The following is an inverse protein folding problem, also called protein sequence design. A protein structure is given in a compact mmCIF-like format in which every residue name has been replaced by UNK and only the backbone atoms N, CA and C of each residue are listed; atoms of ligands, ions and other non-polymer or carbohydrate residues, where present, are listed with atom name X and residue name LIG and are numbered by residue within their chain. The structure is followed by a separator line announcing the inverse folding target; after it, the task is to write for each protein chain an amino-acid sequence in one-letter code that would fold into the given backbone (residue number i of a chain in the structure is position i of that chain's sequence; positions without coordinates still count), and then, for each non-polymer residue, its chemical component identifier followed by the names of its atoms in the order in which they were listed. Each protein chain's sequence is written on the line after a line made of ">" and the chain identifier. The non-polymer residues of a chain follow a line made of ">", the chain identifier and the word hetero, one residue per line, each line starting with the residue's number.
data_IF_166789186863
#
_entry.id   IF_166789186863
#
_cell.length_a   1.000
_cell.length_b   1.000
_cell.length_c   1.000
_cell.angle_alpha   90.00
_cell.angle_beta   90.00
_cell.angle_gamma   90.00
#
_symmetry.space_group_name_H-M   'P 1'
#
loop_
_entity.id
_entity.type
_entity.pdbx_description
1 polymer ?
#
# COMPACT_ATOMS: atom_id res chain seq x y z
N UNK A 1 26.39 -46.93 -19.63
CA UNK A 1 26.05 -45.81 -21.24
C UNK A 1 24.67 -45.68 -20.71
N UNK A 2 23.91 -45.12 -20.64
CA UNK A 2 22.33 -44.71 -20.19
C UNK A 2 22.26 -43.36 -21.08
N UNK A 3 21.45 -43.72 -21.91
CA UNK A 3 21.09 -43.02 -23.14
C UNK A 3 19.50 -42.02 -22.60
N UNK A 4 19.77 -40.58 -21.89
CA UNK A 4 18.32 -39.41 -21.90
C UNK A 4 18.73 -38.88 -23.49
N UNK A 5 16.89 -39.11 -23.82
CA UNK A 5 16.72 -38.49 -24.93
C UNK A 5 15.75 -37.25 -24.68
N UNK A 6 16.37 -36.06 -25.14
CA UNK A 6 15.81 -34.57 -24.54
C UNK A 6 15.14 -34.25 -25.52
N UNK A 7 13.73 -34.21 -24.33
CA UNK A 7 12.58 -33.43 -24.95
C UNK A 7 12.73 -31.98 -26.15
N UNK A 8 12.22 -31.78 -27.01
CA UNK A 8 12.29 -30.66 -27.68
C UNK A 8 11.26 -29.63 -26.82
N UNK A 9 11.96 -28.63 -26.52
CA UNK A 9 11.15 -27.27 -26.26
C UNK A 9 10.99 -26.53 -27.21
N UNK A 10 9.44 -26.67 -27.78
CA UNK A 10 9.07 -25.16 -28.57
C UNK A 10 9.04 -24.03 -27.61
N UNK A 11 9.96 -23.06 -28.61
CA UNK A 11 9.69 -21.71 -28.42
C UNK A 11 8.21 -21.20 -28.41
N UNK A 12 8.29 -20.64 -27.55
CA UNK A 12 6.54 -19.76 -27.48
C UNK A 12 7.00 -18.64 -28.28
N UNK A 13 6.37 -18.17 -29.65
CA UNK A 13 6.16 -16.81 -30.59
C UNK A 13 5.69 -15.92 -29.73
N UNK A 14 5.94 -14.65 -29.33
CA UNK A 14 5.14 -13.78 -29.35
C UNK A 14 4.57 -13.44 -30.25
N UNK A 15 3.22 -13.49 -29.85
CA UNK A 15 2.28 -12.76 -30.76
C UNK A 15 1.89 -11.90 -30.24
N UNK A 16 2.10 -10.65 -30.43
CA UNK A 16 0.92 -9.37 -29.75
C UNK A 16 -0.09 -9.43 -30.72
N UNK A 17 -1.49 -9.96 -29.56
CA UNK A 17 -2.44 -10.15 -30.33
C UNK A 17 -3.76 -8.94 -30.61
N UNK A 18 -3.74 -8.14 -31.76
CA UNK A 18 -4.28 -7.33 -32.18
C UNK A 18 -5.78 -8.10 -31.89
N UNK A 19 -7.03 -7.35 -31.07
CA UNK A 19 -8.42 -8.03 -31.08
C UNK A 19 -8.75 -7.55 -32.32
N UNK A 20 -9.20 -8.77 -33.41
CA UNK A 20 -10.02 -8.62 -34.26
C UNK A 20 -10.80 -9.83 -34.26
N UNK A 21 -12.13 -9.19 -33.51
CA UNK A 21 -13.53 -9.91 -33.49
C UNK A 21 -14.16 -9.98 -34.80
N UNK A 22 -13.68 -11.81 -35.41
CA UNK A 22 -14.93 -11.89 -36.28
C UNK A 22 -15.98 -12.59 -35.66
N UNK A 23 -17.20 -12.44 -36.24
CA UNK A 23 -18.65 -13.26 -35.48
C UNK A 23 -18.83 -14.50 -35.85
N UNK A 24 -18.82 -15.05 -34.59
CA UNK A 24 -19.69 -16.31 -34.86
C UNK A 24 -21.17 -15.86 -34.32
N UNK A 25 -22.04 -16.34 -35.24
CA UNK A 25 -23.36 -16.04 -34.55
C UNK A 25 -24.09 -16.36 -33.33
N UNK A 26 -23.57 -17.18 -32.48
CA UNK A 26 -23.75 -17.11 -30.54
C UNK A 26 -23.65 -16.07 -30.24
N UNK A 27 -23.70 -14.68 -30.22
CA UNK A 27 -24.01 -14.13 -29.54
C UNK A 27 -25.04 -14.26 -28.21
N UNK A 28 -24.37 -14.41 -27.09
CA UNK A 28 -25.46 -14.60 -26.27
C UNK A 28 -25.15 -13.20 -25.45
N UNK A 29 -26.38 -12.34 -25.60
CA UNK A 29 -26.84 -11.20 -25.26
C UNK A 29 -26.40 -11.02 -23.98
N UNK A 30 -24.62 -10.49 -23.19
CA UNK A 30 -24.68 -10.52 -22.54
C UNK A 30 -26.11 -9.76 -20.92
N UNK A 31 -26.70 -10.13 -20.18
CA UNK A 31 -27.45 -10.00 -19.85
C UNK A 31 -26.93 -8.87 -18.46
N UNK A 32 -25.12 -8.96 -18.23
CA UNK A 32 -24.29 -7.90 -17.45
C UNK A 32 -24.24 -7.05 -18.05
N UNK A 33 -24.81 -5.62 -17.34
CA UNK A 33 -24.00 -4.47 -17.71
C UNK A 33 -23.00 -3.93 -17.02
N UNK A 34 -22.11 -2.75 -17.31
CA UNK A 34 -20.81 -2.37 -16.65
C UNK A 34 -21.33 -2.07 -15.19
N UNK A 35 -22.37 -1.17 -15.68
CA UNK A 35 -22.57 -0.75 -14.08
C UNK A 35 -23.05 -1.57 -12.80
N UNK A 36 -23.41 -2.85 -13.27
CA UNK A 36 -23.91 -3.79 -11.88
C UNK A 36 -22.62 -4.34 -11.26
N UNK A 37 -21.10 -3.72 -11.73
CA UNK A 37 -19.78 -4.82 -11.25
C UNK A 37 -19.21 -2.66 -10.65
N UNK A 38 -19.22 -2.52 -9.02
CA UNK A 38 -18.11 -1.68 -8.63
C UNK A 38 -17.02 -2.10 -8.20
N UNK A 39 -15.60 -1.92 -8.56
CA UNK A 39 -14.33 -2.38 -7.40
C UNK A 39 -14.28 -1.61 -6.40
N UNK A 40 -14.92 -2.22 -5.34
CA UNK A 40 -14.45 -1.66 -4.02
C UNK A 40 -13.45 -1.86 -3.09
N UNK A 41 -12.74 -1.42 -2.44
CA UNK A 41 -11.60 -2.24 -0.98
C UNK A 41 -12.62 -2.44 -0.14
N UNK A 42 -12.92 -3.58 0.25
CA UNK A 42 -13.91 -3.97 1.49
C UNK A 42 -13.16 -3.94 2.74
N UNK A 43 -11.50 -3.84 2.76
CA UNK A 43 -11.48 -4.02 4.13
C UNK A 43 -9.63 -4.56 3.78
N UNK A 44 -8.70 -4.16 4.73
CA UNK A 44 -7.27 -5.23 4.30
C UNK A 44 -7.10 -5.83 5.61
N UNK A 45 -6.15 -6.95 5.14
CA UNK A 45 -6.10 -8.15 6.21
C UNK A 45 -4.36 -8.47 5.95
N UNK A 46 -3.81 -8.58 7.21
CA UNK A 46 -2.46 -9.08 7.59
C UNK A 46 -1.61 -7.63 7.41
N UNK A 47 -0.39 -7.71 6.82
CA UNK A 47 0.71 -6.78 6.23
C UNK A 47 0.97 -6.50 4.61
N UNK A 48 0.31 -5.65 3.78
CA UNK A 48 1.02 -5.65 2.35
C UNK A 48 2.31 -5.71 2.19
N UNK A 49 3.54 -5.59 3.28
CA UNK A 49 4.87 -5.80 3.54
C UNK A 49 5.72 -6.54 4.39
N UNK A 50 6.43 -6.94 4.24
CA UNK A 50 7.14 -7.22 5.63
C UNK A 50 7.58 -6.27 6.82
N UNK A 51 7.06 -5.93 7.82
CA UNK A 51 6.75 -5.08 8.85
C UNK A 51 8.62 -4.55 9.29
N UNK A 52 9.05 -3.48 9.54
CA UNK A 52 10.28 -3.05 9.29
C UNK A 52 10.18 -2.42 11.13
N UNK A 53 9.60 -1.70 11.55
CA UNK A 53 9.61 -0.92 12.72
C UNK A 53 8.07 -1.21 13.63
N UNK A 54 8.25 -1.22 14.96
CA UNK A 54 6.86 -1.19 15.42
C UNK A 54 7.14 -0.03 16.60
N UNK A 55 6.01 0.91 16.87
CA UNK A 55 6.45 1.88 17.95
C UNK A 55 4.92 1.80 18.78
N UNK A 56 5.14 1.53 20.21
CA UNK A 56 3.93 1.63 20.92
C UNK A 56 3.75 3.60 21.86
N UNK A 57 2.44 3.47 21.71
CA UNK A 57 1.63 4.90 21.81
C UNK A 57 1.18 4.71 23.62
N UNK A 58 1.53 4.58 24.56
CA UNK A 58 1.02 4.33 25.51
C UNK A 58 0.01 4.98 26.12
N UNK A 59 -0.09 6.53 25.57
CA UNK A 59 -1.35 7.65 25.99
C UNK A 59 -2.44 7.13 25.54
N UNK A 60 -2.60 6.33 23.99
CA UNK A 60 -3.71 5.87 23.44
C UNK A 60 -4.16 4.26 23.71
N UNK A 61 -2.93 3.42 24.02
CA UNK A 61 -3.28 2.01 24.17
C UNK A 61 -3.20 1.69 22.68
N UNK A 62 -2.17 2.13 21.87
CA UNK A 62 -2.24 1.94 20.14
C UNK A 62 -0.87 1.52 20.33
N UNK A 63 -0.96 0.29 19.40
CA UNK A 63 0.37 -0.48 18.23
C UNK A 63 0.45 0.22 17.42
N UNK A 64 1.64 0.82 16.46
CA UNK A 64 1.85 1.70 15.34
C UNK A 64 2.98 0.88 14.39
N UNK A 65 2.31 -0.06 13.57
CA UNK A 65 3.39 -1.02 12.28
C UNK A 65 3.79 0.09 11.72
N UNK A 66 4.77 0.01 11.12
CA UNK A 66 5.09 0.32 9.58
C UNK A 66 5.49 -0.50 9.00
N UNK A 67 4.58 -0.89 7.88
CA UNK A 67 5.06 -1.33 6.69
C UNK A 67 5.73 -0.83 5.75
N UNK A 68 6.60 -1.30 4.54
CA UNK A 68 6.85 -0.97 3.68
C UNK A 68 5.84 -0.33 2.63
N UNK A 69 6.34 0.80 1.74
CA UNK A 69 5.41 1.61 0.72
C UNK A 69 4.90 2.54 1.67
N UNK A 70 5.84 3.13 2.80
CA UNK A 70 4.63 4.44 3.18
C UNK A 70 3.56 4.35 4.03
N UNK A 71 2.97 2.95 4.43
CA UNK A 71 1.79 3.06 5.30
C UNK A 71 2.34 2.71 6.62
N UNK A 72 1.10 3.31 7.93
CA UNK A 72 1.44 2.65 9.10
C UNK A 72 0.25 2.28 9.66
N UNK A 73 -0.04 1.01 9.82
CA UNK A 73 -0.85 -0.19 10.32
C UNK A 73 -0.91 0.34 11.55
N UNK A 74 -2.06 0.67 12.55
CA UNK A 74 -2.33 1.05 14.16
C UNK A 74 -3.46 -0.02 14.09
N UNK A 75 -2.69 -0.47 15.68
CA UNK A 75 -3.63 -1.56 16.16
C UNK A 75 -4.14 -0.83 17.82
N UNK A 76 -5.32 -1.33 18.13
CA UNK A 76 -5.55 -0.72 19.47
C UNK A 76 -6.04 -2.19 20.30
N UNK A 77 -6.95 -1.57 21.32
CA UNK A 77 -8.06 -2.48 21.68
C UNK A 77 -9.20 -2.65 21.01
N UNK A 78 -10.17 -3.71 22.17
CA UNK A 78 -11.51 -3.57 20.96
C UNK A 78 -11.09 -4.00 19.74
N UNK A 79 -10.27 -4.88 19.25
CA UNK A 79 -10.12 -5.57 17.63
C UNK A 79 -10.01 -4.46 16.55
N UNK A 80 -10.04 -3.18 17.17
CA UNK A 80 -8.75 -1.62 16.56
C UNK A 80 -8.30 -2.20 15.97
N UNK A 81 -8.42 -1.21 14.34
CA UNK A 81 -7.15 -1.47 13.40
C UNK A 81 -7.47 -1.30 12.12
N UNK A 82 -6.43 0.21 11.89
CA UNK A 82 -6.41 0.83 10.90
C UNK A 82 -5.15 1.59 9.76
N UNK A 83 -5.44 1.43 8.72
CA UNK A 83 -4.51 2.01 8.34
C UNK A 83 -4.16 3.39 7.94
N UNK A 84 -3.13 4.15 7.96
CA UNK A 84 -3.26 5.64 7.74
C UNK A 84 -2.07 5.47 6.77
N UNK A 85 -2.62 5.96 5.54
CA UNK A 85 -2.05 6.68 4.70
C UNK A 85 -0.99 8.02 5.42
N UNK A 86 0.31 7.53 4.49
CA UNK A 86 1.41 8.92 4.89
C UNK A 86 1.35 9.76 4.03
N UNK A 87 1.30 11.04 3.93
CA UNK A 87 0.62 12.25 3.41
C UNK A 87 1.33 12.36 1.80
N UNK A 88 0.54 12.23 0.44
CA UNK A 88 1.27 12.96 -0.03
C UNK A 88 1.34 14.67 -0.04
N UNK A 89 1.81 15.13 -0.43
CA UNK A 89 2.14 16.74 -0.68
C UNK A 89 0.62 17.21 -1.31
N UNK A 90 -0.24 17.72 -0.79
CA UNK A 90 -1.13 18.39 -1.10
C UNK A 90 -0.75 19.74 -2.21
N UNK A 91 -0.41 19.05 -3.73
CA UNK A 91 0.01 20.25 -4.17
C UNK A 91 0.51 19.72 -5.31
N UNK A 92 1.59 19.26 -6.54
CA UNK A 92 1.95 18.72 -7.62
C UNK A 92 1.45 17.19 -7.64
N UNK A 93 0.61 17.07 -8.69
CA UNK A 93 0.52 15.56 -9.25
C UNK A 93 1.82 15.13 -9.87
N UNK A 94 2.87 15.08 -9.08
CA UNK A 94 4.94 14.66 -9.60
C UNK A 94 4.96 14.21 -8.18
N UNK A 95 4.48 14.00 -7.34
CA UNK A 95 5.41 13.83 -5.61
C UNK A 95 5.31 11.82 -5.57
N UNK A 96 5.65 11.63 -6.45
CA UNK A 96 5.60 9.85 -6.98
C UNK A 96 6.32 9.35 -5.46
N UNK A 97 5.77 8.81 -4.73
CA UNK A 97 6.51 7.98 -3.52
C UNK A 97 7.45 7.13 -4.30
N UNK A 98 8.40 7.20 -3.86
CA UNK A 98 9.39 6.71 -4.15
C UNK A 98 9.08 4.85 -3.60
N UNK A 99 8.92 4.58 -5.06
CA UNK A 99 8.26 2.73 -5.00
C UNK A 99 9.63 1.70 -4.05
N UNK A 100 9.61 1.74 -3.15
CA UNK A 100 9.70 0.88 -2.18
C UNK A 100 11.01 1.98 -0.79
N UNK A 101 10.59 2.64 -0.81
CA UNK A 101 11.00 3.70 0.58
C UNK A 101 10.18 2.58 1.35
N UNK A 102 11.60 2.79 2.91
CA UNK A 102 11.20 2.11 3.96
C UNK A 102 11.28 2.85 4.89
N UNK A 103 10.76 2.47 6.01
CA UNK A 103 10.93 3.00 7.12
C UNK A 103 12.13 2.76 7.76
N UNK A 104 12.77 3.30 8.44
CA UNK A 104 14.45 3.54 8.42
C UNK A 104 14.02 3.70 10.48
N UNK A 105 13.33 5.04 10.72
CA UNK A 105 13.46 5.60 11.85
C UNK A 105 11.40 5.42 12.50
N UNK A 106 10.88 4.84 13.37
CA UNK A 106 9.57 5.08 14.30
C UNK A 106 10.00 5.22 15.49
N UNK A 107 9.32 6.22 16.13
CA UNK A 107 9.69 6.43 17.41
C UNK A 107 8.49 7.60 18.42
N UNK A 108 7.90 7.25 19.15
CA UNK A 108 6.92 8.02 20.14
C UNK A 108 7.58 9.57 20.69
N UNK A 109 7.58 10.34 20.98
CA UNK A 109 8.01 11.35 21.30
C UNK A 109 7.34 11.75 22.82
N UNK A 110 8.22 12.40 23.98
CA UNK A 110 7.82 13.08 25.09
C UNK A 110 6.57 13.94 24.87
N UNK A 111 6.47 13.96 23.20
CA UNK A 111 5.50 15.91 22.81
C UNK A 111 4.19 14.98 22.68
N UNK A 112 3.87 13.85 22.79
CA UNK A 112 2.57 13.54 22.12
C UNK A 112 2.17 12.24 21.13
N UNK A 113 3.31 12.44 19.79
CA UNK A 113 3.38 12.54 18.68
C UNK A 113 4.47 11.39 18.34
N UNK A 114 3.97 10.95 17.09
CA UNK A 114 4.67 9.89 16.65
C UNK A 114 5.71 10.57 15.54
N UNK A 115 7.33 10.32 15.55
CA UNK A 115 8.28 10.49 14.45
C UNK A 115 8.23 9.59 13.47
N UNK A 116 8.32 9.54 12.04
CA UNK A 116 8.49 8.75 10.96
C UNK A 116 9.51 9.33 10.28
N UNK A 117 10.51 8.22 9.99
CA UNK A 117 11.79 8.81 9.04
C UNK A 117 11.86 7.51 7.89
N UNK A 118 11.78 8.11 6.75
CA UNK A 118 11.95 6.66 5.33
C UNK A 118 13.33 6.71 5.10
N UNK A 119 14.02 5.74 4.24
CA UNK A 119 14.70 5.62 3.43
C UNK A 119 15.20 6.94 2.69
N UNK A 120 14.04 7.47 1.88
CA UNK A 120 14.29 8.54 0.91
C UNK A 120 14.47 10.00 1.76
N UNK A 121 14.51 10.10 2.97
CA UNK A 121 14.61 11.33 3.74
C UNK A 121 13.73 11.83 4.01
N UNK A 122 12.68 11.40 3.82
CA UNK A 122 11.01 12.26 4.34
C UNK A 122 11.00 11.68 5.74
N UNK A 123 10.16 12.74 6.20
CA UNK A 123 9.96 13.09 7.66
C UNK A 123 8.64 13.00 7.78
N UNK A 124 8.33 12.65 8.65
CA UNK A 124 6.55 12.60 9.11
C UNK A 124 6.67 13.14 10.39
N UNK A 125 5.85 13.98 10.67
CA UNK A 125 5.24 13.77 12.58
C UNK A 125 4.22 13.67 12.37
N UNK A 126 3.23 12.80 13.34
CA UNK A 126 2.06 12.47 13.16
C UNK A 126 1.51 12.44 14.51
N UNK A 127 0.13 12.73 14.69
CA UNK A 127 -0.80 12.84 16.19
C UNK A 127 -1.94 12.15 15.74
N UNK A 128 -1.72 11.46 16.93
CA UNK A 128 -3.03 10.05 16.74
C UNK A 128 -4.06 10.33 17.43
N UNK A 129 -3.48 11.55 18.00
CA UNK A 129 -4.77 11.94 18.57
C UNK A 129 -5.92 12.39 17.75
N UNK A 130 -5.51 12.60 16.75
CA UNK A 130 -6.55 13.06 15.62
C UNK A 130 -7.38 11.81 15.15
N UNK A 131 -6.83 10.54 15.30
CA UNK A 131 -7.66 9.32 14.72
C UNK A 131 -8.87 9.85 15.20
N UNK A 132 -9.42 10.24 16.55
CA UNK A 132 -10.40 10.68 17.61
C UNK A 132 -11.39 11.40 17.09
N UNK A 133 -10.90 12.37 16.06
CA UNK A 133 -11.16 13.63 15.58
C UNK A 133 -11.62 13.98 14.04
N UNK A 134 -10.96 12.33 13.52
CA UNK A 134 -11.64 12.46 12.35
C UNK A 134 -10.59 13.70 11.28
N UNK A 135 -9.66 13.82 12.15
CA UNK A 135 -8.55 15.31 11.47
C UNK A 135 -7.61 13.69 11.16
N UNK A 136 -6.70 14.91 9.61
CA UNK A 136 -5.54 14.14 8.92
C UNK A 136 -4.30 14.08 10.39
N UNK A 137 -3.88 13.35 10.48
CA UNK A 137 -2.99 12.99 11.43
C UNK A 137 -1.64 13.40 11.37
N UNK A 138 -0.91 13.46 10.08
CA UNK A 138 -0.29 14.19 9.74
C UNK A 138 -0.13 15.75 9.48
N UNK A 139 0.68 15.94 10.68
CA UNK A 139 0.55 17.24 11.51
C UNK A 139 1.80 18.23 11.30
N UNK A 140 3.29 16.96 10.33
CA UNK A 140 4.17 18.22 9.87
C UNK A 140 4.90 16.80 8.93
N UNK A 141 5.42 17.46 7.84
CA UNK A 141 5.79 16.97 6.69
C UNK A 141 6.81 17.52 6.44
N UNK A 142 7.97 16.62 6.31
CA UNK A 142 9.49 16.93 4.89
C UNK A 142 9.72 15.96 4.32
N UNK A 143 9.06 16.35 2.62
CA UNK A 143 9.00 15.82 1.74
C UNK A 143 10.25 14.96 1.46
N UNK A 144 10.46 14.22 0.46
CA UNK A 144 11.84 13.68 -0.28
C UNK A 144 12.04 14.39 -1.29
N UNK A 145 13.48 14.49 -1.20
CA UNK A 145 14.28 15.64 -1.99
C UNK A 145 14.75 15.39 -3.54
N UNK A 146 14.02 14.17 -3.78
CA UNK A 146 14.27 13.65 -5.08
C UNK A 146 13.34 13.44 -6.32
#
# INVERSE_FOLDING_TARGET
>A
MGNQAGSPRKKKAEHGGNFEGGGSEDACSSKLVRDMFDLHLIGHHGLPSQPSRICYVPMLGLLVVATGYQQLKVYGEDGFEVYLPLREDKGDSTSSFSAGATPTFLDYTNSGKLVLVMSDSAVQVIDLANLQEGKDVVVAALPSRY
#
